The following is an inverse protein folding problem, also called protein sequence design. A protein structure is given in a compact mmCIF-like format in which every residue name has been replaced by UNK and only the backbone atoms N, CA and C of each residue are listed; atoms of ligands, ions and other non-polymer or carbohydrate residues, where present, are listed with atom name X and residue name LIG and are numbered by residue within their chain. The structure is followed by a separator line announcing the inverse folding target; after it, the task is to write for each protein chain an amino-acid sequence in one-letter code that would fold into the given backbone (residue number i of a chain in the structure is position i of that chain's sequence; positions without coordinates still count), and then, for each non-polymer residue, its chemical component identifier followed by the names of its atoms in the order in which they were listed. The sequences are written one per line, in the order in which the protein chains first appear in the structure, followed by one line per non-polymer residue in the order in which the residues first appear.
data_IF_474218327938
#
_entry.id   IF_474218327938
#
_cell.length_a   1.000
_cell.length_b   1.000
_cell.length_c   1.000
_cell.angle_alpha   90.00
_cell.angle_beta   90.00
_cell.angle_gamma   90.00
#
_symmetry.space_group_name_H-M   'P 1'
#
loop_
_entity.id
_entity.type
_entity.pdbx_description
1 polymer ?
#
# COMPACT_ATOMS: atom_id res chain seq x y z
N UNK A 1 3.88 -21.54 -5.35
CA UNK A 1 4.96 -20.92 -5.48
C UNK A 1 4.60 -19.32 -4.86
N UNK A 2 3.67 -18.60 -5.91
CA UNK A 2 3.23 -17.60 -5.81
C UNK A 2 2.56 -16.65 -4.52
N UNK A 3 1.90 -17.47 -4.14
CA UNK A 3 1.32 -16.96 -2.59
C UNK A 3 2.90 -17.04 -1.40
N UNK A 4 3.52 -17.87 -1.77
CA UNK A 4 4.46 -17.35 -0.86
C UNK A 4 5.62 -16.28 -0.76
N UNK A 5 5.08 -15.92 -2.14
CA UNK A 5 6.12 -14.20 -2.01
C UNK A 5 4.95 -13.10 -2.56
N UNK A 6 4.08 -13.46 -2.58
CA UNK A 6 3.13 -12.23 -2.87
C UNK A 6 2.04 -12.08 -1.24
N UNK A 7 1.67 -10.46 -1.20
CA UNK A 7 0.94 -10.61 -0.15
C UNK A 7 -0.57 -9.52 -0.65
N UNK A 8 -1.72 -9.70 0.21
CA UNK A 8 -3.06 -8.77 -0.62
C UNK A 8 -3.39 -8.77 0.47
N UNK A 9 -4.18 -7.33 0.63
CA UNK A 9 -4.57 -6.68 1.70
C UNK A 9 -6.16 -6.02 1.02
N UNK A 10 -7.53 -6.59 1.70
CA UNK A 10 -8.56 -6.80 1.13
C UNK A 10 -9.52 -5.22 2.27
N UNK A 11 -9.72 -4.53 1.61
CA UNK A 11 -10.91 -3.81 2.05
C UNK A 11 -12.18 -3.30 1.37
N UNK A 12 -13.16 -3.78 1.96
CA UNK A 12 -14.47 -3.70 1.01
C UNK A 12 -14.45 -3.98 -0.85
N UNK A 13 -13.85 -5.10 -0.86
CA UNK A 13 -13.58 -5.42 -2.49
C UNK A 13 -12.49 -4.94 -2.97
N UNK A 14 -11.43 -3.92 -2.38
CA UNK A 14 -10.71 -3.23 -3.20
C UNK A 14 -8.99 -4.08 -2.67
N UNK A 15 -8.65 -4.63 -3.45
CA UNK A 15 -7.50 -5.39 -3.11
C UNK A 15 -6.09 -4.78 -3.82
N UNK A 16 -4.91 -4.63 -2.66
CA UNK A 16 -3.75 -4.47 -2.34
C UNK A 16 -3.10 -5.64 -2.62
N UNK A 17 -1.73 -5.14 -3.44
CA UNK A 17 -1.08 -6.46 -4.16
C UNK A 17 0.26 -6.35 -4.04
N UNK A 18 0.91 -6.70 -3.13
CA UNK A 18 2.55 -6.25 -2.45
C UNK A 18 3.30 -7.72 -2.70
N UNK A 19 4.47 -7.61 -3.05
CA UNK A 19 5.76 -8.68 -3.01
C UNK A 19 6.38 -8.42 -3.84
N UNK A 20 6.72 -9.78 -4.62
CA UNK A 20 8.21 -9.80 -5.34
C UNK A 20 7.95 -10.63 -6.65
N UNK A 21 8.15 -10.96 -7.80
CA UNK A 21 7.76 -12.21 -8.76
C UNK A 21 9.04 -12.20 -9.51
N UNK A 22 8.81 -13.21 -9.74
CA UNK A 22 10.66 -13.74 -11.12
C UNK A 22 10.34 -12.72 -12.64
N UNK A 23 9.41 -12.92 -13.06
CA UNK A 23 8.85 -12.89 -14.62
C UNK A 23 7.93 -11.78 -14.42
N UNK A 24 8.04 -10.75 -15.38
CA UNK A 24 6.81 -9.61 -15.60
C UNK A 24 5.32 -10.70 -15.94
N UNK A 25 5.34 -12.15 -16.39
CA UNK A 25 4.36 -12.13 -16.67
C UNK A 25 3.48 -12.94 -15.64
N UNK A 26 4.24 -13.41 -14.45
CA UNK A 26 3.94 -13.52 -13.25
C UNK A 26 2.85 -12.43 -12.95
N UNK A 27 3.79 -11.62 -12.61
CA UNK A 27 3.13 -10.27 -12.33
C UNK A 27 1.25 -10.19 -12.75
N UNK A 28 1.32 -10.14 -13.95
CA UNK A 28 0.07 -10.08 -14.87
C UNK A 28 -0.84 -11.18 -14.61
N UNK A 29 -0.53 -12.39 -14.62
CA UNK A 29 -1.19 -13.32 -14.15
C UNK A 29 -1.59 -13.19 -12.92
N UNK A 30 -0.83 -12.35 -11.73
CA UNK A 30 -1.64 -12.57 -10.13
C UNK A 30 -2.67 -11.36 -10.26
N UNK A 31 -2.09 -10.32 -11.10
CA UNK A 31 -3.47 -9.36 -11.23
C UNK A 31 -4.89 -9.34 -12.17
N UNK A 32 -4.70 -10.75 -12.82
CA UNK A 32 -6.08 -10.84 -13.56
C UNK A 32 -6.41 -11.96 -12.78
N UNK A 33 -5.98 -12.78 -11.68
CA UNK A 33 -6.57 -13.50 -10.79
C UNK A 33 -7.35 -12.80 -9.40
N UNK A 34 -7.11 -11.58 -9.33
CA UNK A 34 -7.25 -10.68 -8.08
C UNK A 34 -8.61 -10.64 -8.56
N UNK A 35 -8.33 -9.73 -10.32
CA UNK A 35 -9.95 -9.18 -11.15
C UNK A 35 -10.80 -10.09 -10.84
N UNK A 36 -10.28 -11.58 -11.43
CA UNK A 36 -11.74 -12.73 -11.78
C UNK A 36 -12.36 -12.93 -10.18
N UNK A 37 -11.87 -12.50 -8.99
CA UNK A 37 -12.23 -12.82 -7.96
C UNK A 37 -13.50 -11.86 -7.65
N UNK A 38 -14.83 -12.70 -7.05
CA UNK A 38 -16.35 -12.71 -6.59
C UNK A 38 -15.80 -11.01 -5.91
N UNK A 39 -16.57 -10.37 -6.26
CA UNK A 39 -16.93 -8.86 -5.43
C UNK A 39 -15.79 -8.00 -5.63
N UNK A 40 -14.88 -7.97 -6.08
CA UNK A 40 -13.83 -7.19 -6.29
C UNK A 40 -14.28 -5.58 -7.03
N UNK A 41 -13.79 -4.91 -6.23
CA UNK A 41 -13.82 -3.10 -7.07
C UNK A 41 -12.65 -3.01 -7.52
N UNK A 42 -11.34 -2.90 -6.69
CA UNK A 42 -10.37 -2.30 -7.59
C UNK A 42 -8.89 -3.24 -7.17
N UNK A 43 -8.20 -3.09 -8.24
CA UNK A 43 -6.80 -3.63 -7.48
C UNK A 43 -6.01 -3.05 -7.72
N UNK A 44 -5.21 -2.59 -6.67
CA UNK A 44 -3.78 -1.96 -6.58
C UNK A 44 -2.51 -2.67 -6.67
N UNK A 45 -1.68 -2.55 -7.72
CA UNK A 45 -0.88 -3.55 -8.11
C UNK A 45 0.57 -2.95 -7.86
N UNK A 46 1.17 -3.38 -6.51
CA UNK A 46 2.48 -2.90 -6.24
C UNK A 46 3.91 -4.11 -5.66
N UNK A 47 3.45 -4.68 -6.86
CA UNK A 47 4.38 -5.92 -7.17
C UNK A 47 5.21 -5.39 -8.07
N UNK A 48 6.75 -6.15 -7.36
CA UNK A 48 8.07 -5.54 -7.88
C UNK A 48 8.25 -7.29 -8.54
N UNK A 49 9.59 -6.94 -9.92
CA UNK A 49 9.85 -7.94 -10.21
C UNK A 49 11.07 -8.11 -9.95
N UNK A 50 11.94 -8.80 -9.99
CA UNK A 50 12.95 -9.09 -8.95
C UNK A 50 14.68 -9.11 -9.91
N UNK A 51 14.90 -8.03 -8.99
CA UNK A 51 16.39 -7.83 -10.43
C UNK A 51 16.59 -6.45 -11.23
N UNK A 52 15.05 -5.60 -10.80
CA UNK A 52 14.67 -4.68 -11.61
C UNK A 52 15.22 -3.52 -10.82
N UNK A 53 15.50 -3.54 -9.25
CA UNK A 53 16.25 -2.52 -8.51
C UNK A 53 17.32 -2.78 -7.89
N UNK A 54 17.80 -1.63 -7.89
CA UNK A 54 19.62 -2.38 -7.34
C UNK A 54 19.35 -2.06 -5.92
N UNK A 55 20.60 -2.74 -5.25
CA UNK A 55 20.61 -2.88 -3.82
C UNK A 55 20.18 -1.63 -2.98
N UNK A 56 20.78 -0.60 -3.84
CA UNK A 56 20.93 0.76 -3.23
C UNK A 56 19.44 1.20 -2.84
N UNK A 57 18.21 1.12 -3.91
CA UNK A 57 17.31 1.80 -4.14
C UNK A 57 16.49 0.96 -3.32
N UNK A 58 16.37 -0.35 -3.30
CA UNK A 58 15.59 -1.08 -2.40
C UNK A 58 15.85 -0.51 -0.82
N UNK A 59 17.45 -0.42 -0.24
CA UNK A 59 17.74 0.25 0.82
C UNK A 59 16.79 1.40 1.09
N UNK A 60 17.01 2.65 -0.46
CA UNK A 60 16.45 3.82 0.14
C UNK A 60 14.88 4.01 0.55
N UNK A 61 14.38 2.58 -0.32
CA UNK A 61 12.61 2.67 0.00
C UNK A 61 12.54 1.60 1.50
N UNK A 62 13.10 0.87 1.31
CA UNK A 62 13.06 0.46 2.93
C UNK A 62 13.02 1.24 4.29
N UNK A 63 13.86 2.59 3.83
CA UNK A 63 14.48 3.38 4.80
C UNK A 63 12.83 4.54 4.84
N UNK A 64 12.42 4.75 3.40
CA UNK A 64 11.48 5.96 3.67
C UNK A 64 10.22 5.24 4.07
N UNK A 65 9.84 3.92 4.15
CA UNK A 65 8.50 3.02 4.42
C UNK A 65 8.50 3.25 5.89
N UNK A 66 10.08 2.52 6.57
CA UNK A 66 10.28 2.55 7.65
C UNK A 66 9.99 4.11 8.86
N UNK A 67 10.76 4.96 8.26
CA UNK A 67 10.13 6.60 8.63
C UNK A 67 9.01 7.08 8.58
N UNK A 68 7.91 6.89 7.33
CA UNK A 68 6.65 7.08 7.23
C UNK A 68 6.22 5.95 8.55
N UNK A 69 6.47 5.02 8.69
CA UNK A 69 5.61 4.10 9.91
C UNK A 69 5.83 4.18 11.38
N UNK A 70 7.31 4.75 11.66
CA UNK A 70 7.47 5.72 13.00
C UNK A 70 6.54 7.34 12.33
N UNK A 71 6.59 7.92 11.76
CA UNK A 71 5.85 9.09 12.11
C UNK A 71 4.27 8.91 12.24
N UNK A 72 3.77 7.75 11.54
CA UNK A 72 2.43 7.44 12.11
C UNK A 72 2.05 6.74 13.17
N UNK A 73 3.38 6.13 14.02
CA UNK A 73 2.97 5.40 15.42
C UNK A 73 3.26 6.99 16.01
N UNK A 74 4.10 7.56 15.96
CA UNK A 74 4.04 8.86 17.21
C UNK A 74 2.71 9.85 16.81
N UNK A 75 2.63 9.85 15.46
CA UNK A 75 1.52 10.35 15.51
C UNK A 75 -0.02 10.67 16.40
N UNK A 76 -0.17 10.86 17.49
CA UNK A 76 -1.20 10.77 17.79
C UNK A 76 -2.50 10.55 17.62
N UNK A 77 -2.85 11.44 16.05
CA UNK A 77 -4.15 11.60 15.38
C UNK A 77 -4.02 10.17 14.27
N UNK A 78 -3.31 9.18 14.10
CA UNK A 78 -3.39 8.74 12.93
C UNK A 78 -3.17 7.11 13.95
N UNK A 79 -3.31 5.69 13.54
CA UNK A 79 -3.39 4.79 13.82
C UNK A 79 -2.94 3.68 12.43
N UNK A 80 -1.54 3.78 13.33
CA UNK A 80 -0.27 3.16 11.86
C UNK A 80 -0.81 2.03 11.76
N UNK A 81 -1.13 0.89 12.49
CA UNK A 81 -1.88 -0.29 11.88
C UNK A 81 -3.09 -0.54 11.06
N UNK A 82 -3.33 0.49 10.60
CA UNK A 82 -4.52 0.66 10.04
C UNK A 82 -4.08 0.52 8.58
N UNK A 83 -3.04 0.87 8.55
CA UNK A 83 -2.04 0.94 6.74
C UNK A 83 -1.28 -0.05 6.41
N UNK A 84 -1.26 0.09 5.39
CA UNK A 84 0.09 -1.45 4.38
C UNK A 84 0.72 -0.35 3.79
N UNK A 85 2.07 -0.20 4.18
CA UNK A 85 3.14 0.96 3.30
C UNK A 85 3.84 0.02 2.59
N UNK A 86 3.79 0.70 1.31
CA UNK A 86 4.84 -0.26 0.37
C UNK A 86 5.69 1.27 -0.32
N UNK A 87 6.89 1.24 -0.67
CA UNK A 87 7.75 1.92 -1.18
C UNK A 87 8.57 1.43 -2.38
N UNK A 88 8.21 2.23 -3.75
CA UNK A 88 9.18 1.18 -4.35
C UNK A 88 9.74 2.68 -5.84
N UNK A 89 10.59 2.59 -5.57
CA UNK A 89 11.49 3.75 -6.49
C UNK A 89 11.08 5.31 -5.78
N UNK A 90 11.07 5.35 -4.27
CA UNK A 90 10.61 6.46 -3.68
C UNK A 90 9.03 7.00 -3.90
N UNK A 91 8.42 5.91 -4.58
CA UNK A 91 6.55 6.17 -4.68
C UNK A 91 6.24 5.56 -3.71
N UNK A 92 5.45 5.74 -2.55
CA UNK A 92 5.33 5.57 -1.45
C UNK A 92 3.62 5.08 -1.59
N UNK A 93 2.52 3.94 -1.50
CA UNK A 93 1.81 3.35 -1.48
C UNK A 93 1.19 3.12 -0.24
N UNK A 94 0.28 3.86 -0.23
CA UNK A 94 -0.61 3.57 1.36
C UNK A 94 -2.01 2.68 0.84
N UNK A 95 -2.13 2.50 2.02
CA UNK A 95 -3.56 1.65 1.47
C UNK A 95 -3.95 1.27 2.74
N UNK A 96 -4.86 1.72 3.30
CA UNK A 96 -6.06 1.43 4.86
C UNK A 96 -7.10 1.98 4.93
N UNK A 97 -7.46 2.03 6.13
CA UNK A 97 -8.76 2.74 6.36
C UNK A 97 -8.59 3.92 7.40
N UNK A 98 -8.78 4.92 7.08
CA UNK A 98 -8.90 6.09 8.64
C UNK A 98 -10.38 6.60 8.75
N UNK A 99 -10.32 7.11 10.37
CA UNK A 99 -11.88 6.80 10.83
C UNK A 99 -12.41 7.98 10.40
N UNK A 100 -11.78 9.25 10.20
CA UNK A 100 -12.41 10.40 9.12
C UNK A 100 -11.50 10.88 8.24
N UNK A 101 -11.98 11.76 7.82
CA UNK A 101 -10.78 13.38 7.29
C UNK A 101 -9.64 13.28 7.68
N UNK A 102 -10.38 14.18 8.90
CA UNK A 102 -9.19 14.69 9.46
C UNK A 102 -7.51 13.71 9.52
N UNK A 103 -8.06 11.92 9.95
CA UNK A 103 -6.89 11.30 10.34
C UNK A 103 -6.64 10.83 8.84
N UNK A 104 -7.28 10.88 8.02
CA UNK A 104 -6.88 10.74 6.58
C UNK A 104 -5.37 11.93 6.09
N UNK A 105 -6.05 13.13 6.26
CA UNK A 105 -5.31 14.12 5.72
C UNK A 105 -3.83 14.13 6.65
N UNK A 106 -4.04 13.81 7.78
CA UNK A 106 -2.66 13.11 8.79
C UNK A 106 -1.96 12.31 8.02
N UNK A 107 -2.31 11.40 7.61
CA UNK A 107 -2.24 10.39 7.17
C UNK A 107 -0.71 11.27 5.76
N UNK A 108 -1.30 11.21 5.13
CA UNK A 108 -1.14 12.00 3.82
C UNK A 108 0.19 13.18 3.83
N UNK A 109 -0.41 14.22 4.96
CA UNK A 109 0.77 15.17 5.05
C UNK A 109 2.24 14.26 5.85
N UNK A 110 1.99 13.18 6.46
CA UNK A 110 3.28 12.73 7.37
C UNK A 110 3.73 12.28 6.12
N UNK A 111 3.32 11.51 5.12
CA UNK A 111 3.66 11.05 3.98
C UNK A 111 4.49 11.88 3.20
N UNK A 112 3.79 13.07 2.91
CA UNK A 112 4.18 14.43 1.93
C UNK A 112 6.05 14.56 2.79
N UNK A 113 6.03 14.64 4.37
CA UNK A 113 7.19 15.03 4.93
C UNK A 113 8.47 14.26 4.90
N UNK A 114 8.23 12.98 4.48
CA UNK A 114 9.02 12.17 4.55
C UNK A 114 10.47 12.58 3.33
N UNK A 115 11.31 12.73 3.72
CA UNK A 115 13.04 12.72 2.55
C UNK A 115 13.13 12.18 1.64
N UNK A 116 13.29 12.72 -0.01
CA UNK A 116 13.51 12.14 -0.76
C UNK A 116 12.37 11.34 -1.49
N UNK A 117 10.70 11.58 -0.91
CA UNK A 117 9.74 11.08 -1.71
C UNK A 117 9.36 11.63 -2.80
N UNK A 118 9.31 10.46 -3.89
CA UNK A 118 9.04 11.33 -5.01
C UNK A 118 7.45 11.64 -5.42
N UNK A 119 6.81 10.45 -5.09
CA UNK A 119 4.84 10.65 -4.99
C UNK A 119 4.80 9.98 -4.19
N UNK A 120 3.18 9.93 -3.92
CA UNK A 120 2.58 9.14 -3.10
C UNK A 120 1.51 9.23 -3.57
N UNK A 121 0.76 7.45 -3.59
CA UNK A 121 -0.66 7.29 -4.42
C UNK A 121 -1.43 6.48 -2.99
N UNK A 122 -2.32 7.03 -2.50
CA UNK A 122 -2.66 6.94 -1.29
C UNK A 122 -4.04 6.60 -1.65
N UNK A 123 -4.71 5.13 -1.31
CA UNK A 123 -5.43 4.78 -1.36
C UNK A 123 -6.30 4.22 -0.09
N UNK A 124 -6.98 5.13 0.72
CA UNK A 124 -6.72 5.52 1.64
C UNK A 124 -8.70 6.01 2.09
N UNK A 125 -9.36 5.16 2.84
CA UNK A 125 -11.02 4.96 2.30
C UNK A 125 -11.43 5.40 3.49
N UNK A 126 -12.09 5.91 4.20
CA UNK A 126 -12.83 6.79 5.73
C UNK A 126 -14.10 5.10 6.13
N UNK A 127 -13.86 4.91 7.54
CA UNK A 127 -14.56 4.33 7.58
C UNK A 127 -16.30 4.16 7.51
N UNK A 128 -16.77 5.66 6.93
CA UNK A 128 -18.24 5.80 6.97
C UNK A 128 -18.34 5.21 5.55
N UNK A 129 -17.15 5.18 4.92
CA UNK A 129 -17.57 5.11 3.09
C UNK A 129 -17.33 3.11 2.93
N UNK A 130 -17.28 2.79 3.98
CA UNK A 130 -17.28 1.29 3.76
C UNK A 130 -18.58 0.63 3.98
N UNK A 131 -19.58 -0.56 2.59
CA UNK A 131 -20.27 -1.05 2.39
C UNK A 131 -20.95 -1.53 3.85
N UNK A 132 -20.18 -2.29 4.42
CA UNK A 132 -20.48 -2.80 5.71
C UNK A 132 -21.12 -1.88 6.56
N UNK A 133 -20.47 -0.79 6.76
CA UNK A 133 -20.99 0.34 7.41
C UNK A 133 -22.52 1.22 7.37
N UNK A 134 -23.03 0.64 6.16
CA UNK A 134 -24.16 1.12 5.74
C UNK A 134 -25.32 -0.05 5.90
N UNK A 135 -24.81 -0.87 6.77
CA UNK A 135 -26.33 -1.84 6.89
C UNK A 135 -26.48 -1.32 8.71
#
# INVERSE_FOLDING_TARGET
KYFLSIQSEVIDGRIFLSGKVDKPEEKIKITKMAWETKGVRSVKNAITIKGQSSFKSTAKDVLITSQLRSALIFNKKTKARNYTLETINKNIYIFGIAMDKEEKDEVINEANQIFDVKEIFPSIYLASELSRNKL
#
